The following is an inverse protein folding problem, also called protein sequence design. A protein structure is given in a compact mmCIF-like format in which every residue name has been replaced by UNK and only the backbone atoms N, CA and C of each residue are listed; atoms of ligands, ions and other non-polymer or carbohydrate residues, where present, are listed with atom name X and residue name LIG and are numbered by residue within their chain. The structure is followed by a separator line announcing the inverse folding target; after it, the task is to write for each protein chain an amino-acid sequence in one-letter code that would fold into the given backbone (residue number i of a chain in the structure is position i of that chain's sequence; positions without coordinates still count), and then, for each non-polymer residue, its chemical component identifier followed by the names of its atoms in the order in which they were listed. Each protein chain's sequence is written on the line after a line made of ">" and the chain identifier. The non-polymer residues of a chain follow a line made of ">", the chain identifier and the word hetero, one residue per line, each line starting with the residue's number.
data_IF_062893373183
#
_entry.id   IF_062893373183
#
_cell.length_a   1.000
_cell.length_b   1.000
_cell.length_c   1.000
_cell.angle_alpha   90.00
_cell.angle_beta   90.00
_cell.angle_gamma   90.00
#
_symmetry.space_group_name_H-M   'P 1'
#
loop_
_entity.id
_entity.type
_entity.pdbx_description
1 polymer ?
#
# COMPACT_ATOMS: atom_id res chain seq x y z
N UNK A 1 -0.53 -0.34 10.59
CA UNK A 1 -1.55 -0.41 10.50
C UNK A 1 -2.67 0.29 10.20
N UNK A 2 -3.39 0.19 8.88
CA UNK A 2 -4.61 1.22 8.88
C UNK A 2 -5.53 0.69 9.32
N UNK A 3 -6.77 1.05 9.86
CA UNK A 3 -7.95 0.53 9.90
C UNK A 3 -8.95 -0.17 8.73
N UNK A 4 -9.22 -1.38 8.75
CA UNK A 4 -10.25 -2.08 8.07
C UNK A 4 -11.58 -2.29 8.30
N UNK A 5 -11.85 -1.65 9.38
CA UNK A 5 -13.34 -1.66 10.12
C UNK A 5 -14.09 -1.00 9.30
N UNK A 6 -14.07 0.15 8.22
CA UNK A 6 -15.09 0.84 7.37
C UNK A 6 -15.07 0.56 5.80
N UNK A 7 -16.45 0.11 5.19
CA UNK A 7 -16.76 -0.40 4.11
C UNK A 7 -16.12 1.16 3.21
N UNK A 8 -16.28 1.59 3.53
CA UNK A 8 -15.98 3.07 2.81
C UNK A 8 -14.57 3.78 2.81
N UNK A 9 -13.92 3.08 3.55
CA UNK A 9 -12.67 3.41 4.45
C UNK A 9 -12.28 4.77 4.64
N UNK A 10 -13.17 5.59 5.58
CA UNK A 10 -13.02 6.77 5.94
C UNK A 10 -12.31 6.54 7.31
N UNK A 11 -12.15 5.49 8.28
CA UNK A 11 -11.52 5.57 8.44
C UNK A 11 -9.90 5.42 8.76
N UNK A 12 -9.78 4.42 7.57
CA UNK A 12 -8.08 4.49 6.91
C UNK A 12 -7.41 5.94 6.81
N UNK A 13 -8.33 6.62 6.05
CA UNK A 13 -8.44 7.57 5.48
C UNK A 13 -7.80 9.02 6.63
N UNK A 14 -8.61 9.15 7.16
CA UNK A 14 -8.35 9.85 8.64
C UNK A 14 -6.93 9.16 9.64
N UNK A 15 -6.70 8.35 10.02
CA UNK A 15 -5.58 7.41 10.26
C UNK A 15 -4.34 7.83 9.12
N UNK A 16 -4.73 8.10 8.14
CA UNK A 16 -3.98 8.50 6.93
C UNK A 16 -3.03 10.36 7.17
N UNK A 17 -4.06 10.90 6.81
CA UNK A 17 -3.89 11.97 7.27
C UNK A 17 -3.26 12.67 8.33
N UNK A 18 -3.38 11.74 9.63
CA UNK A 18 -2.97 12.03 10.97
C UNK A 18 -1.29 11.79 10.64
N UNK A 19 -1.22 10.90 9.69
CA UNK A 19 0.35 10.11 9.42
C UNK A 19 0.95 11.03 8.80
N UNK A 20 0.20 11.75 7.40
CA UNK A 20 0.98 12.86 6.87
C UNK A 20 1.41 13.89 6.83
N UNK A 21 0.35 14.37 8.22
CA UNK A 21 0.49 15.89 9.05
C UNK A 21 2.24 15.24 9.93
N UNK A 22 1.95 14.44 10.65
CA UNK A 22 2.97 13.76 11.66
C UNK A 22 4.66 14.00 10.61
N UNK A 23 4.82 13.20 9.12
CA UNK A 23 5.47 13.42 8.22
C UNK A 23 6.27 14.60 8.21
N UNK A 24 5.15 15.40 7.72
CA UNK A 24 5.08 16.72 6.70
C UNK A 24 6.14 17.62 8.09
N UNK A 25 5.25 17.48 9.37
CA UNK A 25 6.50 18.20 10.32
C UNK A 25 7.71 17.86 10.72
N UNK A 26 8.06 16.45 10.10
CA UNK A 26 9.60 15.87 10.52
C UNK A 26 10.48 16.46 9.52
N UNK A 27 9.73 16.16 7.91
CA UNK A 27 10.14 16.56 6.81
C UNK A 27 10.39 18.24 6.81
N UNK A 28 9.09 19.42 7.26
CA UNK A 28 9.82 20.48 7.25
C UNK A 28 10.65 21.02 8.69
N UNK A 29 11.12 20.49 9.20
CA UNK A 29 12.49 20.50 9.76
C UNK A 29 13.71 19.79 9.76
N UNK A 30 14.01 19.19 8.39
CA UNK A 30 14.36 18.64 7.00
C UNK A 30 15.45 17.05 7.60
N UNK A 31 14.38 16.56 8.18
CA UNK A 31 14.54 15.18 8.98
C UNK A 31 13.98 14.35 7.56
N UNK A 32 14.49 13.26 7.30
CA UNK A 32 13.81 11.83 6.15
C UNK A 32 12.90 11.36 7.24
N UNK A 33 12.06 10.87 6.64
CA UNK A 33 10.92 10.48 6.98
C UNK A 33 10.32 9.29 5.75
N UNK A 34 10.40 7.66 6.52
CA UNK A 34 9.71 6.96 5.96
C UNK A 34 8.23 5.70 6.80
N UNK A 35 7.67 5.84 6.01
CA UNK A 35 6.33 5.00 6.93
C UNK A 35 6.34 3.69 5.84
N UNK A 36 5.89 2.26 6.65
CA UNK A 36 5.91 1.23 6.29
C UNK A 36 4.90 0.39 6.60
N UNK A 37 3.43 -0.18 6.10
CA UNK A 37 2.89 -0.78 6.52
C UNK A 37 1.88 -1.40 5.93
N UNK A 38 0.32 -2.11 6.39
CA UNK A 38 -0.38 -2.48 5.61
C UNK A 38 -1.45 -0.95 5.79
N UNK A 39 -2.02 -0.63 4.72
CA UNK A 39 -2.53 0.75 4.37
C UNK A 39 -4.49 0.62 4.54
N UNK A 40 -4.57 -0.62 4.42
CA UNK A 40 -6.07 -1.43 3.67
C UNK A 40 -6.86 -0.38 3.00
N UNK A 41 -5.61 -0.10 1.64
CA UNK A 41 -6.39 0.85 0.90
C UNK A 41 -5.54 -0.25 -0.61
N UNK A 42 -6.28 0.38 -1.62
CA UNK A 42 -5.30 0.12 -3.12
C UNK A 42 -4.73 0.85 -3.43
N UNK A 43 -3.30 0.52 -3.17
CA UNK A 43 -2.42 1.44 -3.44
C UNK A 43 -1.84 1.47 -4.90
N UNK A 44 -2.32 0.55 -5.90
CA UNK A 44 -2.45 0.47 -7.42
C UNK A 44 -3.42 1.20 -7.47
N UNK A 45 -4.45 1.06 -7.14
CA UNK A 45 -5.79 1.59 -7.40
C UNK A 45 -6.28 1.15 -8.54
N UNK A 46 -6.01 0.14 -9.38
CA UNK A 46 -6.81 -1.04 -9.87
C UNK A 46 -6.20 -2.57 -10.02
N UNK A 47 -5.78 -3.15 -9.00
CA UNK A 47 -5.35 -3.82 -8.31
C UNK A 47 -6.54 -5.77 -8.86
N UNK A 48 -7.76 -5.30 -9.30
CA UNK A 48 -8.56 -5.86 -9.25
C UNK A 48 -8.58 -6.32 -10.93
N UNK A 49 -8.26 -5.75 -11.67
CA UNK A 49 -7.43 -5.57 -13.34
C UNK A 49 -6.35 -6.27 -13.68
N UNK A 50 -5.43 -5.57 -12.31
CA UNK A 50 -3.57 -6.31 -12.26
C UNK A 50 -4.06 -7.80 -12.08
N UNK A 51 -4.55 -7.56 -11.19
CA UNK A 51 -4.44 -9.55 -10.57
C UNK A 51 -5.78 -10.56 -11.11
N UNK A 52 -6.44 -9.43 -11.81
CA UNK A 52 -7.46 -11.02 -13.06
C UNK A 52 -8.75 -11.09 -11.90
N UNK A 53 -9.14 -10.53 -10.21
CA UNK A 53 -10.06 -11.39 -9.74
C UNK A 53 -11.05 -10.35 -9.25
N UNK A 54 -12.36 -9.62 -9.66
CA UNK A 54 -13.17 -8.79 -9.09
C UNK A 54 -14.28 -9.10 -9.06
N UNK A 55 -15.23 -8.04 -8.29
CA UNK A 55 -16.62 -8.46 -7.56
C UNK A 55 -16.61 -7.14 -6.80
N UNK A 56 -17.96 -7.20 -6.26
CA UNK A 56 -19.15 -6.38 -5.29
C UNK A 56 -18.53 -6.96 -4.07
N UNK A 57 -18.02 -8.10 -3.68
CA UNK A 57 -17.42 -8.44 -2.63
C UNK A 57 -15.52 -8.48 -2.07
N UNK A 58 -15.63 -7.88 -3.18
CA UNK A 58 -14.12 -7.27 -3.33
C UNK A 58 -13.56 -5.74 -3.84
N UNK A 59 -14.07 -4.89 -3.08
CA UNK A 59 -14.32 -3.63 -2.94
C UNK A 59 -13.92 -2.89 -1.44
N UNK A 60 -13.52 -3.90 -0.94
CA UNK A 60 -13.04 -3.32 0.96
C UNK A 60 -12.01 -2.36 0.80
N UNK A 61 -11.04 -2.74 -0.22
CA UNK A 61 -9.59 -1.57 -0.08
C UNK A 61 -10.24 -0.81 -1.48
N UNK A 62 -10.31 0.65 -1.25
CA UNK A 62 -10.31 1.41 -1.90
C UNK A 62 -9.19 2.01 -2.43
N UNK A 63 -8.94 2.31 -3.55
CA UNK A 63 -8.02 3.50 -3.83
C UNK A 63 -8.01 5.03 -2.58
N UNK A 64 -6.55 5.18 -2.85
CA UNK A 64 -5.96 6.34 -1.93
C UNK A 64 -6.68 7.32 -3.36
N UNK A 65 -7.00 8.58 -2.87
CA UNK A 65 -7.57 9.62 -3.74
C UNK A 65 -6.55 10.22 -3.74
N UNK A 66 -5.28 10.77 -5.02
CA UNK A 66 -4.50 11.72 -5.18
C UNK A 66 -4.45 12.71 -4.96
N UNK A 67 -5.32 13.16 -4.23
CA UNK A 67 -5.97 14.45 -3.71
C UNK A 67 -5.44 14.70 -2.30
N UNK A 68 -5.03 13.58 -1.52
CA UNK A 68 -4.92 12.99 -0.02
C UNK A 68 -3.28 13.49 0.54
N UNK A 69 -2.86 13.08 -0.95
CA UNK A 69 -1.30 12.45 -0.32
C UNK A 69 -0.98 14.56 -0.79
N UNK A 70 -0.42 14.87 0.44
CA UNK A 70 0.34 15.98 0.56
C UNK A 70 1.86 16.29 -0.05
N UNK A 71 1.76 17.68 -1.01
CA UNK A 71 3.22 18.17 -1.67
C UNK A 71 3.77 17.82 -1.03
N UNK A 72 5.35 17.28 -0.61
CA UNK A 72 6.64 17.01 -0.27
C UNK A 72 6.83 15.53 0.02
N UNK A 73 5.31 14.74 0.07
CA UNK A 73 5.42 13.35 0.76
C UNK A 73 4.90 12.44 -0.61
N UNK A 74 5.46 10.87 -0.83
CA UNK A 74 4.91 10.24 -1.82
C UNK A 74 4.58 8.84 -1.72
N UNK A 75 3.45 8.62 -1.98
CA UNK A 75 2.75 6.99 -1.58
C UNK A 75 3.51 6.09 -2.53
N UNK A 76 4.24 5.30 -1.83
CA UNK A 76 5.14 4.18 -2.85
C UNK A 76 4.13 2.74 -2.62
N UNK A 77 3.65 2.34 -3.94
CA UNK A 77 3.16 1.01 -4.11
C UNK A 77 4.24 -0.19 -4.36
N UNK A 78 4.44 -0.80 -3.80
CA UNK A 78 5.21 -2.21 -4.10
C UNK A 78 5.10 -2.70 -5.88
N UNK A 79 5.46 -2.73 -6.38
CA UNK A 79 5.14 -3.31 -8.04
C UNK A 79 5.92 -3.62 -9.34
N UNK A 80 5.99 -4.20 -9.58
CA UNK A 80 6.65 -4.98 -10.74
C UNK A 80 6.00 -5.65 -12.26
N UNK A 81 5.84 -4.55 -12.96
CA UNK A 81 5.26 -5.29 -14.11
C UNK A 81 5.77 -6.46 -14.97
N UNK A 82 7.00 -6.75 -14.96
CA UNK A 82 7.50 -7.84 -15.37
C UNK A 82 6.91 -8.71 -14.43
N UNK A 83 6.75 -9.00 -13.33
CA UNK A 83 6.54 -9.95 -12.01
C UNK A 83 5.77 -9.80 -11.25
N UNK A 84 4.57 -9.32 -11.76
CA UNK A 84 3.20 -8.69 -10.79
C UNK A 84 2.96 -9.81 -9.54
N UNK A 85 2.97 -8.94 -8.62
CA UNK A 85 2.49 -9.98 -7.39
C UNK A 85 1.52 -8.86 -6.59
N UNK A 86 0.82 -9.55 -5.94
CA UNK A 86 -0.15 -8.53 -5.08
C UNK A 86 0.75 -8.70 -3.56
N UNK A 87 0.46 -7.94 -2.92
CA UNK A 87 1.08 -7.79 -1.18
C UNK A 87 0.02 -8.52 -0.07
N UNK A 88 -1.60 -8.56 -0.79
CA UNK A 88 -2.46 -9.02 0.03
C UNK A 88 -3.44 -10.11 -0.59
N UNK A 89 -3.75 -11.24 -0.15
CA UNK A 89 -5.17 -11.93 -0.48
C UNK A 89 -6.35 -11.49 0.37
N UNK A 90 -7.32 -12.01 -0.45
CA UNK A 90 -8.60 -12.40 1.11
C UNK A 90 -7.71 -13.75 1.53
N UNK A 91 -8.38 -13.97 2.92
CA UNK A 91 -8.45 -15.11 3.76
C UNK A 91 -9.53 -15.62 3.67
N UNK A 92 -10.46 -15.45 2.97
CA UNK A 92 -11.92 -16.36 3.20
C UNK A 92 -12.03 -17.95 2.87
N UNK A 93 -10.82 -18.39 1.87
CA UNK A 93 -10.64 -19.45 1.53
C UNK A 93 -8.98 -20.11 1.65
N UNK A 94 -9.01 -21.18 1.41
CA UNK A 94 -7.52 -21.46 1.13
C UNK A 94 -7.18 -21.00 0.08
N UNK A 95 -5.36 -20.19 -0.59
CA UNK A 95 -4.88 -20.00 -1.43
C UNK A 95 -4.99 -20.69 -2.28
N UNK A 96 -5.93 -20.04 -3.89
CA UNK A 96 -6.33 -20.51 -5.37
C UNK A 96 -6.29 -19.58 -6.31
N UNK A 97 -6.44 -19.72 -7.21
CA UNK A 97 -6.61 -18.45 -8.44
C UNK A 97 -7.47 -17.66 -8.56
N UNK A 98 -8.78 -17.90 -7.79
CA UNK A 98 -9.94 -17.21 -7.80
C UNK A 98 -9.66 -15.97 -6.19
N UNK A 99 -8.54 -16.42 -5.42
CA UNK A 99 -8.82 -15.00 -4.62
C UNK A 99 -8.48 -13.80 -5.33
N UNK A 100 -9.15 -13.12 -4.29
CA UNK A 100 -9.02 -11.72 -4.45
C UNK A 100 -8.12 -11.17 -4.02
N UNK A 101 -6.65 -10.53 -4.83
CA UNK A 101 -5.81 -10.14 -4.47
C UNK A 101 -5.56 -8.68 -4.75
N UNK A 102 -4.98 -7.82 -3.93
CA UNK A 102 -4.38 -6.84 -4.00
C UNK A 102 -3.46 -6.01 -2.98
N UNK A 103 -2.70 -5.00 -3.41
CA UNK A 103 -1.86 -4.21 -2.67
C UNK A 103 -2.51 -2.91 -2.22
N UNK A 104 -2.27 -3.52 -0.68
CA UNK A 104 -2.23 -2.67 0.55
C UNK A 104 -0.96 -2.45 1.27
N UNK A 105 -0.21 -2.97 1.23
CA UNK A 105 1.05 -3.04 1.98
C UNK A 105 2.03 -2.14 1.03
N UNK A 106 2.64 -1.37 1.53
CA UNK A 106 3.38 0.01 0.84
C UNK A 106 4.32 0.89 1.52
N UNK A 107 4.79 2.12 1.00
CA UNK A 107 5.39 3.16 2.25
C UNK A 107 5.25 4.31 1.62
N UNK A 108 5.41 5.25 2.58
CA UNK A 108 5.43 6.65 2.31
C UNK A 108 6.74 7.57 2.56
N UNK A 109 7.04 8.01 1.61
CA UNK A 109 8.52 8.58 1.81
C UNK A 109 8.45 10.72 1.85
N UNK A 110 8.99 10.89 2.48
CA UNK A 110 9.44 12.86 2.29
C UNK A 110 10.18 12.74 1.11
N UNK A 111 10.43 13.91 0.26
CA UNK A 111 10.67 14.07 -0.98
C UNK A 111 12.16 14.16 -1.06
N UNK A 112 12.69 14.07 0.27
CA UNK A 112 14.15 13.66 0.26
C UNK A 112 14.81 12.72 0.74
N UNK A 113 14.02 11.29 0.29
CA UNK A 113 13.61 10.15 0.35
C UNK A 113 13.91 10.14 -1.20
N UNK A 114 14.79 9.14 -1.84
CA UNK A 114 14.75 8.72 -3.22
C UNK A 114 14.38 7.10 -2.87
N UNK A 115 13.42 6.72 -3.59
CA UNK A 115 13.08 5.46 -3.54
C UNK A 115 13.28 4.91 -5.25
N UNK A 116 14.78 3.89 -4.71
CA UNK A 116 15.29 3.20 -5.92
C UNK A 116 14.83 1.72 -6.74
N UNK A 117 13.89 1.18 -5.64
CA UNK A 117 13.52 0.24 -5.79
C UNK A 117 11.84 -0.32 -4.54
N UNK A 118 10.60 -0.37 -5.38
CA UNK A 118 9.88 -1.08 -4.78
C UNK A 118 9.18 -2.55 -5.27
N UNK A 119 9.19 -3.51 -4.09
CA UNK A 119 9.12 -5.07 -4.75
C UNK A 119 7.78 -5.21 -3.70
N UNK A 120 6.83 -6.57 -3.74
CA UNK A 120 6.75 -7.58 -3.51
C UNK A 120 7.20 -8.82 -3.12
N UNK A 121 7.70 -9.44 -1.92
CA UNK A 121 8.41 -10.46 -2.29
C UNK A 121 7.74 -11.88 -2.40
N UNK A 122 7.31 -12.03 -3.15
CA UNK A 122 5.88 -13.11 -3.97
C UNK A 122 6.72 -14.54 -2.86
N UNK A 123 5.79 -15.11 -2.13
CA UNK A 123 6.09 -15.88 -1.30
C UNK A 123 5.00 -17.23 -1.73
N UNK A 124 3.94 -17.10 -2.25
CA UNK A 124 2.91 -17.87 -2.42
C UNK A 124 1.81 -17.68 -1.80
N UNK A 125 1.84 -16.87 -0.96
CA UNK A 125 1.14 -16.19 0.45
C UNK A 125 1.05 -17.70 1.60
N UNK A 126 2.22 -18.33 1.08
CA UNK A 126 2.72 -19.85 1.56
C UNK A 126 2.23 -19.71 3.50
N UNK A 127 2.65 -18.32 3.97
CA UNK A 127 2.32 -18.56 5.43
C UNK A 127 1.51 -17.76 6.07
N UNK A 128 1.42 -16.79 5.30
CA UNK A 128 0.42 -15.62 5.68
C UNK A 128 -0.38 -15.35 4.09
N UNK A 129 -1.45 -14.19 4.27
CA UNK A 129 -2.38 -13.65 3.71
C UNK A 129 -2.04 -12.05 2.99
N UNK A 130 -0.53 -12.24 3.58
CA UNK A 130 0.69 -11.03 2.98
C UNK A 130 1.62 -11.09 2.40
N UNK A 131 2.16 -11.31 1.55
CA UNK A 131 3.52 -11.32 0.97
C UNK A 131 4.08 -10.20 1.69
N UNK A 132 5.67 -10.25 1.83
CA UNK A 132 7.01 -9.38 2.59
C UNK A 132 6.46 -8.24 1.23
N UNK A 133 7.01 -6.79 1.78
CA UNK A 133 6.99 -6.16 0.83
C UNK A 133 8.82 -5.17 0.95
N UNK A 134 9.14 -4.50 0.24
CA UNK A 134 10.40 -3.66 0.47
C UNK A 134 10.80 -2.96 -0.39
N UNK A 135 11.48 -2.03 0.03
CA UNK A 135 12.33 -0.43 -1.17
C UNK A 135 13.33 -0.61 -0.70
N UNK A 136 14.41 -0.04 -1.55
CA UNK A 136 15.59 0.23 -1.74
C UNK A 136 15.28 1.95 -1.91
N UNK A 137 15.88 3.00 -0.94
CA UNK A 137 16.08 4.09 -1.05
C UNK A 137 17.50 4.67 -0.76
N UNK A 138 17.41 5.90 -0.84
CA UNK A 138 18.72 6.92 -0.84
C UNK A 138 18.32 7.84 -0.54
N UNK A 139 18.92 8.89 0.91
CA UNK A 139 18.89 10.02 1.68
C UNK A 139 19.43 10.84 1.08
N UNK A 140 19.19 12.13 0.45
CA UNK A 140 19.63 13.04 -0.25
C UNK A 140 20.39 14.20 0.67
#
# INVERSE_FOLDING_TARGET
>A
HLSAYTSDGVIAEEQLEMLFADMLSEYEQGNYTIAGGDFNKDLLGNSSEIFGVSGPAYTWAQPIPASLVPEGLSMIAPFDEENPAASCRNADRPYGPDNYRVTVDGFIVSANVEVRKARVWETGFRWSDHNPVYIDFILQ
#
